data_IF_688352982678
#
_entry.id   IF_688352982678
#
_cell.length_a   1.000
_cell.length_b   1.000
_cell.length_c   1.000
_cell.angle_alpha   90.00
_cell.angle_beta   90.00
_cell.angle_gamma   90.00
#
_symmetry.space_group_name_H-M   'P 1'
#
loop_
_entity.id
_entity.type
_entity.pdbx_description
1 polymer ?
#
# COMPACT_ATOMS: atom_id res chain seq x y z
N UNK A 1 -1.36 -25.43 -24.66
CA UNK A 1 -0.58 -25.41 -23.26
C UNK A 1 -1.10 -23.87 -23.74
N UNK A 2 -1.84 -23.31 -22.53
CA UNK A 2 -2.02 -21.73 -22.36
C UNK A 2 -0.47 -21.44 -21.44
N UNK A 3 0.23 -20.64 -21.87
CA UNK A 3 0.97 -19.49 -21.16
C UNK A 3 0.17 -18.80 -19.87
N UNK A 4 0.90 -19.40 -19.04
CA UNK A 4 0.44 -18.44 -17.67
C UNK A 4 0.27 -17.19 -17.80
N UNK A 5 1.33 -16.13 -17.98
CA UNK A 5 2.12 -14.90 -18.27
C UNK A 5 1.40 -14.91 -19.63
N UNK A 6 0.58 -13.86 -20.40
CA UNK A 6 0.43 -13.64 -21.71
C UNK A 6 1.03 -11.91 -21.88
N UNK A 7 1.21 -11.17 -21.05
CA UNK A 7 1.62 -9.96 -20.49
C UNK A 7 2.16 -9.51 -19.22
N UNK A 8 2.82 -8.55 -18.93
CA UNK A 8 3.91 -8.52 -18.10
C UNK A 8 3.64 -8.17 -16.73
N UNK A 9 1.98 -8.29 -16.46
CA UNK A 9 1.14 -8.27 -15.21
C UNK A 9 -0.54 -9.17 -15.62
N UNK A 10 -0.50 -9.51 -14.33
CA UNK A 10 -1.61 -10.87 -14.45
C UNK A 10 -2.31 -10.84 -13.09
N UNK A 11 -3.63 -10.00 -13.33
CA UNK A 11 -4.42 -10.03 -11.97
C UNK A 11 -4.82 -11.52 -11.92
N UNK A 12 -5.34 -12.00 -10.94
CA UNK A 12 -6.16 -13.29 -10.78
C UNK A 12 -7.02 -13.11 -9.41
N UNK A 13 -8.40 -13.40 -9.62
CA UNK A 13 -9.00 -12.56 -8.64
C UNK A 13 -9.84 -14.25 -7.64
N UNK A 14 -10.11 -14.19 -6.46
CA UNK A 14 -10.09 -15.18 -5.51
C UNK A 14 -11.32 -15.96 -5.82
N UNK A 15 -12.42 -15.66 -6.29
CA UNK A 15 -13.84 -15.35 -6.86
C UNK A 15 -13.81 -15.38 -7.92
N UNK A 16 -15.07 -15.49 -9.02
CA UNK A 16 -15.85 -15.19 -9.56
C UNK A 16 -16.93 -13.76 -9.49
N UNK A 17 -17.23 -13.99 -8.01
CA UNK A 17 -18.39 -13.04 -7.54
C UNK A 17 -16.99 -11.86 -6.99
N UNK A 18 -16.84 -10.85 -7.97
CA UNK A 18 -16.63 -10.08 -7.48
C UNK A 18 -17.69 -9.13 -6.08
N UNK A 19 -16.73 -8.40 -4.65
CA UNK A 19 -17.77 -7.91 -3.97
C UNK A 19 -18.32 -6.46 -4.56
N UNK A 20 -19.44 -5.70 -4.44
CA UNK A 20 -19.67 -4.31 -4.13
C UNK A 20 -19.37 -4.03 -2.80
N UNK A 21 -18.35 -2.58 -2.98
CA UNK A 21 -17.63 -2.01 -1.99
C UNK A 21 -18.19 -0.46 -2.08
N UNK A 22 -18.36 0.16 -0.63
CA UNK A 22 -19.34 1.42 -0.64
C UNK A 22 -17.84 2.35 -0.37
N UNK A 23 -17.72 3.28 -1.40
CA UNK A 23 -16.75 4.44 -1.32
C UNK A 23 -15.68 3.69 -1.18
N UNK A 24 -14.85 2.85 -1.06
CA UNK A 24 -13.63 2.65 -1.28
C UNK A 24 -12.61 2.99 -0.78
N UNK A 25 -11.34 3.57 -0.01
CA UNK A 25 -10.70 3.90 0.20
C UNK A 25 -9.13 2.53 0.16
N UNK A 26 -8.37 2.91 -1.30
CA UNK A 26 -7.34 2.28 -1.76
C UNK A 26 -6.09 2.22 -0.75
N UNK A 27 -5.53 1.39 0.08
CA UNK A 27 -4.31 1.77 1.36
C UNK A 27 -3.03 0.53 0.99
N UNK A 28 -2.05 1.36 0.13
CA UNK A 28 -0.79 0.47 -0.12
C UNK A 28 0.42 1.02 0.91
N UNK A 29 1.00 -0.47 0.95
CA UNK A 29 2.45 -0.80 1.35
C UNK A 29 3.15 -1.74 1.14
N UNK A 30 4.09 -1.65 0.03
CA UNK A 30 4.81 -2.19 0.00
C UNK A 30 6.20 -2.95 0.03
N UNK A 31 7.02 -3.97 -0.11
CA UNK A 31 8.46 -3.66 1.02
C UNK A 31 9.37 -2.70 -0.17
N UNK A 32 9.69 -1.50 0.78
CA UNK A 32 10.54 -0.90 0.79
C UNK A 32 11.33 -0.56 1.78
N UNK A 33 12.18 0.36 2.11
CA UNK A 33 13.13 0.90 3.43
C UNK A 33 12.79 0.42 4.17
N UNK A 34 13.44 -0.43 5.48
CA UNK A 34 12.79 -0.37 6.65
C UNK A 34 11.36 -1.26 6.98
N UNK A 35 11.04 -1.65 5.74
CA UNK A 35 9.34 -2.27 5.66
C UNK A 35 8.88 -1.77 6.28
N UNK A 36 8.55 -0.42 6.02
CA UNK A 36 8.30 0.75 6.84
C UNK A 36 6.40 0.58 6.74
N UNK A 37 6.20 1.03 5.24
CA UNK A 37 4.68 1.00 4.98
C UNK A 37 4.47 -0.55 4.64
N UNK A 38 5.01 -1.78 4.70
CA UNK A 38 4.66 -3.13 4.72
C UNK A 38 4.36 -3.67 5.70
N UNK A 39 4.93 -3.63 6.84
CA UNK A 39 4.47 -3.92 8.31
C UNK A 39 3.46 -3.26 8.72
N UNK A 40 3.38 -2.04 8.46
CA UNK A 40 1.88 -1.23 8.20
C UNK A 40 0.76 -1.85 8.30
N UNK A 41 0.85 -2.31 6.67
CA UNK A 41 -0.62 -2.69 6.00
C UNK A 41 -0.54 -3.99 6.25
N UNK A 42 0.52 -4.85 6.54
CA UNK A 42 0.13 -6.45 6.73
C UNK A 42 -0.48 -6.65 7.91
N UNK A 43 0.08 -6.06 9.33
CA UNK A 43 -0.67 -5.61 10.70
C UNK A 43 -2.19 -5.18 10.20
N UNK A 44 -2.31 -4.32 9.74
CA UNK A 44 -3.89 -3.56 9.68
C UNK A 44 -4.51 -4.45 8.88
N UNK A 45 -4.08 -5.37 7.77
CA UNK A 45 -4.73 -6.76 7.33
C UNK A 45 -4.98 -7.40 8.19
N UNK A 46 -4.36 -8.18 9.26
CA UNK A 46 -4.74 -8.75 9.98
C UNK A 46 -5.68 -9.14 11.08
N UNK A 47 -5.20 -7.41 11.11
CA UNK A 47 -6.04 -7.17 12.75
C UNK A 47 -7.39 -6.36 12.10
N UNK A 48 -7.85 -6.19 10.54
CA UNK A 48 -9.17 -5.89 10.36
C UNK A 48 -10.07 -7.30 9.93
N UNK A 49 -9.08 -8.42 10.05
CA UNK A 49 -9.36 -10.48 9.64
C UNK A 49 -9.86 -9.87 7.64
N UNK A 50 -8.97 -8.79 7.28
CA UNK A 50 -9.56 -8.50 5.82
C UNK A 50 -9.15 -9.88 4.89
N UNK A 51 -10.46 -9.57 3.79
CA UNK A 51 -10.89 -10.98 2.78
C UNK A 51 -9.68 -10.64 1.89
N UNK A 52 -9.15 -11.61 0.99
CA UNK A 52 -8.12 -12.48 0.13
C UNK A 52 -8.88 -11.67 -1.12
N UNK A 53 -8.55 -10.55 -1.93
CA UNK A 53 -9.35 -10.41 -3.38
C UNK A 53 -9.10 -10.79 -4.39
N UNK A 54 -7.66 -10.60 -4.51
CA UNK A 54 -7.20 -11.01 -5.95
C UNK A 54 -5.04 -11.28 -5.36
N UNK A 55 -4.75 -11.95 -6.95
CA UNK A 55 -3.36 -12.12 -6.38
C UNK A 55 -2.99 -11.09 -8.01
N UNK A 56 -2.15 -10.24 -7.96
CA UNK A 56 -1.26 -9.58 -8.95
C UNK A 56 -0.16 -9.42 -9.26
N UNK A 57 0.57 -10.82 -10.61
CA UNK A 57 1.67 -11.41 -10.90
C UNK A 57 2.51 -10.52 -11.66
N UNK A 58 3.35 -9.78 -11.42
CA UNK A 58 4.62 -9.93 -12.63
C UNK A 58 5.45 -10.75 -13.00
N UNK A 59 5.71 -10.38 -14.28
CA UNK A 59 7.03 -11.30 -14.93
C UNK A 59 8.41 -10.09 -14.39
N UNK A 60 8.23 -9.23 -13.86
CA UNK A 60 9.40 -8.13 -13.37
C UNK A 60 9.47 -8.43 -11.90
N UNK A 61 9.12 -9.37 -11.32
CA UNK A 61 9.39 -9.47 -9.73
C UNK A 61 10.55 -10.27 -9.62
N UNK A 62 11.38 -9.98 -8.69
CA UNK A 62 12.63 -11.37 -8.50
C UNK A 62 12.06 -12.66 -8.80
N UNK A 63 12.85 -13.03 -9.99
CA UNK A 63 13.06 -14.72 -10.39
C UNK A 63 12.58 -15.59 -9.36
N UNK A 64 12.04 -15.69 -8.59
CA UNK A 64 12.21 -16.80 -7.22
C UNK A 64 10.47 -16.79 -6.57
N UNK A 65 10.52 -18.26 -6.25
CA UNK A 65 9.85 -18.37 -5.53
C UNK A 65 9.27 -18.05 -3.85
N UNK A 66 8.33 -17.79 -3.25
CA UNK A 66 7.91 -17.76 -1.90
C UNK A 66 8.17 -18.88 -1.33
N UNK A 67 8.68 -19.30 0.13
CA UNK A 67 8.47 -20.49 0.53
C UNK A 67 6.91 -20.30 1.33
N UNK A 68 6.17 -20.89 1.49
CA UNK A 68 4.76 -20.62 2.95
C UNK A 68 5.81 -21.49 4.51
N UNK A 69 4.98 -21.15 5.21
CA UNK A 69 5.62 -22.07 6.49
C UNK A 69 5.54 -23.33 6.44
N UNK A 70 4.25 -23.88 5.87
CA UNK A 70 4.51 -25.11 5.28
C UNK A 70 4.87 -26.02 4.38
N UNK A 71 6.16 -24.89 3.93
CA UNK A 71 7.24 -25.14 3.13
C UNK A 71 6.54 -25.86 1.07
N UNK A 72 4.98 -25.09 1.50
CA UNK A 72 4.44 -25.01 -0.03
C UNK A 72 5.09 -23.55 -0.52
N UNK A 73 5.56 -23.97 -2.19
CA UNK A 73 6.30 -22.68 -3.13
C UNK A 73 4.99 -22.11 -3.50
N UNK A 74 5.18 -20.43 -3.61
CA UNK A 74 4.34 -19.80 -4.86
C UNK A 74 5.19 -18.89 -5.27
N UNK A 75 4.52 -18.27 -6.37
CA UNK A 75 5.06 -17.17 -7.04
C UNK A 75 5.01 -16.07 -6.29
N UNK A 76 6.32 -15.01 -6.18
CA UNK A 76 6.42 -13.88 -5.94
C UNK A 76 5.22 -12.83 -6.76
N UNK A 77 3.97 -12.56 -5.97
CA UNK A 77 2.73 -11.26 -5.89
C UNK A 77 2.03 -10.11 -5.03
N UNK A 78 1.87 -9.43 -5.75
CA UNK A 78 0.86 -8.44 -4.54
C UNK A 78 -0.19 -8.88 -4.55
N UNK A 79 -0.47 -8.29 -3.75
CA UNK A 79 -1.88 -9.52 -2.83
C UNK A 79 -2.81 -8.26 -2.56
N UNK A 80 -4.19 -8.02 -3.06
CA UNK A 80 -5.05 -7.28 -2.67
C UNK A 80 -6.18 -8.01 -1.90
N UNK A 81 -6.57 -7.33 -0.72
CA UNK A 81 -7.32 -7.65 -0.02
C UNK A 81 -8.79 -6.59 0.19
N UNK A 82 -9.78 -6.87 0.71
CA UNK A 82 -10.78 -6.18 1.31
C UNK A 82 -11.89 -6.67 2.67
N UNK A 83 -11.97 -5.16 3.19
CA UNK A 83 -12.77 -4.88 3.97
C UNK A 83 -13.89 -4.43 4.24
N UNK A 84 -15.09 -4.99 4.55
CA UNK A 84 -16.35 -4.53 4.33
C UNK A 84 -16.66 -3.47 5.75
N UNK A 85 -16.78 -2.30 6.33
CA UNK A 85 -16.87 -1.80 7.49
C UNK A 85 -18.52 -1.78 7.51
N UNK A 86 -18.77 -2.56 8.94
CA UNK A 86 -20.80 -2.83 9.05
C UNK A 86 -21.00 -1.14 9.79
N UNK A 87 -19.74 -0.64 10.08
CA UNK A 87 -19.86 1.07 10.63
C UNK A 87 -20.09 2.04 10.55
N UNK A 88 -18.69 2.47 9.38
CA UNK A 88 -18.83 3.52 9.33
C UNK A 88 -19.05 3.64 7.31
N UNK A 89 -18.40 4.94 7.22
CA UNK A 89 -18.62 5.82 5.61
C UNK A 89 -17.75 4.89 4.40
N UNK A 90 -16.63 4.11 4.57
CA UNK A 90 -15.85 3.39 3.49
C UNK A 90 -15.71 2.11 4.21
N UNK A 91 -15.87 1.46 2.74
CA UNK A 91 -15.21 0.33 2.76
C UNK A 91 -13.76 0.46 2.66
N UNK A 92 -12.90 -1.18 2.96
CA UNK A 92 -11.20 -0.46 2.35
C UNK A 92 -10.75 -1.65 1.45
N UNK A 93 -9.59 -1.08 0.70
CA UNK A 93 -9.07 -2.10 0.01
C UNK A 93 -7.81 -2.24 0.53
N UNK A 94 -7.29 -3.06 0.68
CA UNK A 94 -5.30 -2.96 1.24
C UNK A 94 -4.82 -3.98 0.04
N UNK A 95 -3.35 -3.26 -0.12
CA UNK A 95 -2.57 -3.83 -1.19
C UNK A 95 -1.01 -3.70 -0.39
N UNK A 96 -0.42 -5.22 -0.75
CA UNK A 96 0.49 -5.54 -0.01
C UNK A 96 1.46 -6.55 -1.11
N UNK A 97 2.32 -6.74 -1.18
CA UNK A 97 2.99 -7.86 -1.52
C UNK A 97 4.54 -8.41 -1.24
N UNK A 98 4.62 -8.87 -1.60
CA UNK A 98 6.38 -9.57 -1.68
C UNK A 98 7.31 -9.15 -2.26
N UNK A 99 7.09 -7.85 -3.11
CA UNK A 99 8.18 -7.49 -4.04
C UNK A 99 7.27 -6.00 -5.02
N UNK A 100 8.45 -5.45 -5.28
CA UNK A 100 8.12 -4.44 -6.18
C UNK A 100 8.81 -4.32 -8.06
N UNK A 101 8.16 -4.13 -8.57
CA UNK A 101 8.75 -4.82 -10.14
C UNK A 101 10.62 -3.58 -10.24
N UNK A 102 11.67 -4.80 -10.90
CA UNK A 102 12.57 -4.39 -10.43
C UNK A 102 12.81 -3.47 -12.47
N UNK A 103 12.10 -3.59 -12.91
CA UNK A 103 11.73 -2.90 -13.71
C UNK A 103 11.16 -1.52 -14.16
N UNK A 104 11.09 -0.46 -14.30
CA UNK A 104 10.69 0.84 -14.11
C UNK A 104 9.65 0.92 -15.30
N UNK A 105 9.78 0.57 -16.64
CA UNK A 105 8.66 0.46 -17.29
C UNK A 105 7.19 -0.79 -16.50
N UNK A 106 7.95 -1.72 -15.94
CA UNK A 106 6.83 -3.00 -15.53
C UNK A 106 6.12 -2.03 -14.05
N UNK A 107 6.75 -1.17 -13.25
CA UNK A 107 6.66 -0.59 -12.36
C UNK A 107 5.11 0.38 -12.61
N UNK A 108 5.57 1.25 -13.92
CA UNK A 108 4.01 2.38 -14.27
C UNK A 108 3.10 1.26 -15.12
N UNK A 109 3.57 -0.41 -15.84
CA UNK A 109 2.27 -0.88 -15.90
C UNK A 109 1.64 -1.55 -15.19
N UNK A 110 2.38 -2.25 -13.72
CA UNK A 110 1.78 -2.67 -12.60
C UNK A 110 0.88 -1.28 -12.08
N UNK A 111 1.56 -0.13 -11.80
CA UNK A 111 0.94 0.66 -11.51
C UNK A 111 -0.74 1.15 -11.98
N UNK A 112 -0.91 1.46 -13.02
CA UNK A 112 -1.78 1.60 -13.86
C UNK A 112 -2.81 0.46 -13.90
N UNK A 113 -2.64 -0.93 -13.96
CA UNK A 113 -3.14 -2.44 -13.36
C UNK A 113 -4.10 -1.96 -12.35
N UNK A 114 -2.78 -1.81 -11.15
CA UNK A 114 -3.62 -1.40 -9.94
C UNK A 114 -4.81 -0.10 -10.04
N UNK A 115 -4.41 0.88 -10.19
CA UNK A 115 -5.38 2.10 -10.50
C UNK A 115 -6.54 1.45 -11.76
N UNK A 116 -6.75 0.99 -12.42
CA UNK A 116 -7.64 0.65 -13.18
C UNK A 116 -8.46 -0.21 -12.75
N UNK A 117 -7.83 -1.51 -11.47
CA UNK A 117 -8.63 -2.34 -10.75
C UNK A 117 -9.11 -0.91 -9.87
N UNK A 118 -8.74 -0.28 -8.88
CA UNK A 118 -9.31 0.86 -7.38
C UNK A 118 -10.45 1.24 -8.48
N UNK A 119 -10.08 1.73 -9.87
CA UNK A 119 -11.73 2.58 -10.35
C UNK A 119 -12.60 1.36 -10.61
N UNK A 120 -12.66 0.56 -10.86
CA UNK A 120 -13.45 -0.71 -10.86
C UNK A 120 -14.13 -0.65 -9.60
N UNK A 121 -13.32 -0.42 -8.54
CA UNK A 121 -14.31 -0.82 -7.33
C UNK A 121 -14.88 0.89 -6.88
N UNK A 122 -14.70 1.87 -7.90
CA UNK A 122 -15.39 3.35 -7.66
C UNK A 122 -14.01 3.83 -6.42
N UNK A 123 -12.80 3.05 -6.68
CA UNK A 123 -12.06 3.99 -5.46
C UNK A 123 -11.86 5.58 -5.52
N UNK A 124 -12.33 6.76 -4.79
CA UNK A 124 -11.58 7.76 -5.49
C UNK A 124 -10.73 8.54 -4.57
N UNK A 125 -9.92 7.87 -3.29
CA UNK A 125 -8.56 7.69 -2.46
C UNK A 125 -7.54 6.39 -2.46
N UNK A 126 -6.34 7.14 -3.09
CA UNK A 126 -5.42 5.85 -2.66
C UNK A 126 -4.86 6.65 -1.38
N UNK A 127 -4.46 5.83 -0.51
CA UNK A 127 -3.27 6.23 0.08
C UNK A 127 -2.05 5.28 0.46
N UNK A 128 -0.36 5.56 0.17
CA UNK A 128 0.39 5.16 0.28
C UNK A 128 1.24 5.25 1.42
N UNK A 129 2.10 4.33 1.91
CA UNK A 129 2.78 4.06 3.14
C UNK A 129 4.14 3.84 2.78
N UNK A 130 4.99 4.42 3.57
CA UNK A 130 6.19 4.57 2.60
C UNK A 130 7.43 5.07 4.29
N UNK A 131 8.71 4.88 3.64
CA UNK A 131 9.71 5.81 4.35
C UNK A 131 10.50 6.87 3.89
N UNK A 132 10.23 7.86 4.89
CA UNK A 132 11.66 8.86 4.61
C UNK A 132 12.84 8.50 5.19
N UNK A 133 14.02 8.50 4.55
CA UNK A 133 15.32 7.89 5.04
C UNK A 133 15.67 8.62 5.39
N UNK A 134 16.32 8.88 6.48
CA UNK A 134 17.78 10.08 7.20
C UNK A 134 18.86 9.24 7.58
N UNK A 135 19.05 7.92 7.49
CA UNK A 135 20.32 7.66 7.52
C UNK A 135 20.32 7.32 9.02
N UNK A 136 19.70 7.69 9.73
CA UNK A 136 19.93 8.07 11.19
C UNK A 136 18.30 6.89 11.90
N UNK A 137 18.73 6.31 13.29
CA UNK A 137 17.85 5.63 13.99
C UNK A 137 17.10 6.61 15.07
N UNK A 138 15.94 6.70 14.89
CA UNK A 138 15.27 7.69 16.09
C UNK A 138 13.75 7.19 16.93
N UNK A 139 14.03 7.20 17.84
CA UNK A 139 13.13 6.98 18.54
C UNK A 139 11.86 7.35 18.52
N UNK A 140 11.36 8.53 18.03
CA UNK A 140 9.89 8.99 17.68
C UNK A 140 10.34 9.47 16.63
N UNK A 141 10.11 8.42 15.63
CA UNK A 141 9.82 8.98 13.48
C UNK A 141 8.55 9.72 13.78
N UNK A 142 9.36 10.95 12.78
CA UNK A 142 8.23 11.89 12.40
C UNK A 142 7.46 11.44 11.25
N UNK A 143 6.30 11.74 10.90
CA UNK A 143 5.42 11.82 10.14
C UNK A 143 5.19 12.54 8.97
N UNK A 144 5.78 12.37 7.52
CA UNK A 144 5.62 13.35 6.06
C UNK A 144 4.48 12.99 5.50
N UNK A 145 4.17 13.92 5.02
CA UNK A 145 2.95 13.71 3.91
C UNK A 145 3.47 14.42 2.84
N UNK A 146 3.00 13.57 1.51
CA UNK A 146 2.15 14.50 0.17
C UNK A 146 0.80 14.35 -0.34
N UNK A 147 0.68 15.14 -0.77
CA UNK A 147 -1.01 14.72 -1.79
C UNK A 147 -1.05 14.87 -3.08
N UNK A 148 -1.91 14.61 -3.77
CA UNK A 148 -2.33 14.77 -4.94
C UNK A 148 -2.82 16.02 -5.35
N UNK A 149 -3.82 16.95 -4.83
CA UNK A 149 -4.20 17.98 -4.76
C UNK A 149 -4.59 18.75 -3.07
N UNK A 150 -4.73 20.07 -2.90
CA UNK A 150 -4.96 20.93 -2.00
C UNK A 150 -5.85 20.41 -1.01
N UNK A 151 -7.17 19.73 -0.79
CA UNK A 151 -7.94 18.53 -0.45
C UNK A 151 -7.03 17.76 0.21
N UNK A 152 -6.06 16.92 -0.06
CA UNK A 152 -5.57 16.07 0.81
C UNK A 152 -3.90 17.03 1.58
N UNK A 153 -3.58 17.51 1.42
CA UNK A 153 -2.83 18.84 1.99
C UNK A 153 -3.76 19.40 3.64
N UNK A 154 -4.82 19.44 2.95
CA UNK A 154 -5.38 20.40 4.21
C UNK A 154 -5.52 18.98 5.11
N UNK A 155 -6.12 17.82 4.55
CA UNK A 155 -6.26 16.54 5.30
C UNK A 155 -5.37 16.02 6.45
N UNK A 156 -3.91 16.04 5.54
CA UNK A 156 -2.58 15.87 6.50
C UNK A 156 -2.27 17.16 7.14
N UNK A 157 -2.67 18.54 6.91
CA UNK A 157 -2.66 19.74 8.14
C UNK A 157 -3.50 19.02 9.24
N UNK A 158 -4.68 18.89 8.89
CA UNK A 158 -5.48 18.59 10.04
C UNK A 158 -4.68 17.62 10.95
N UNK A 159 -4.35 16.22 10.57
CA UNK A 159 -3.68 15.26 11.31
C UNK A 159 -2.14 15.99 12.01
N UNK A 160 -1.47 17.02 12.10
CA UNK A 160 -0.25 17.69 12.49
C UNK A 160 0.81 16.60 11.61
N UNK A 161 0.68 16.38 10.36
CA UNK A 161 1.31 15.68 9.56
C UNK A 161 2.10 16.55 8.91
N UNK A 162 3.42 16.71 8.81
CA UNK A 162 4.36 17.50 8.24
C UNK A 162 4.15 17.83 6.72
N UNK A 163 4.03 18.92 5.81
CA UNK A 163 4.19 18.06 4.35
C UNK A 163 5.69 18.17 3.82
N UNK A 164 6.03 17.47 2.83
CA UNK A 164 7.52 17.75 1.87
C UNK A 164 7.29 18.90 0.76
N UNK A 165 8.13 19.80 0.96
CA UNK A 165 8.31 20.49 -0.07
C UNK A 165 8.97 20.10 -1.08
N UNK A 166 9.99 20.12 -1.00
CA UNK A 166 10.75 19.30 -2.15
C UNK A 166 11.31 17.34 -1.90
N UNK A 167 11.60 17.22 -3.57
CA UNK A 167 12.58 15.79 -3.52
C UNK A 167 11.51 15.13 -4.54
N UNK A 168 11.74 13.67 -4.15
CA UNK A 168 10.83 12.98 -4.75
C UNK A 168 10.56 11.26 -4.50
N UNK A 169 9.92 10.76 -4.73
CA UNK A 169 9.22 9.51 -3.88
C UNK A 169 9.29 8.32 -5.36
N UNK A 170 10.25 7.12 -4.78
CA UNK A 170 10.71 6.47 -5.64
C UNK A 170 9.66 5.04 -5.66
N UNK A 171 9.80 4.26 -6.21
CA UNK A 171 8.91 3.03 -6.01
C UNK A 171 7.21 3.06 -6.27
N UNK A 172 6.92 2.06 -5.97
CA UNK A 172 5.16 2.04 -6.02
C UNK A 172 4.34 3.11 -5.21
N UNK A 173 5.06 3.88 -3.97
CA UNK A 173 4.66 4.64 -2.91
C UNK A 173 4.60 5.64 -3.95
N UNK A 174 5.59 6.31 -4.93
CA UNK A 174 5.15 7.77 -5.85
C UNK A 174 4.13 7.35 -7.19
N UNK A 175 4.57 5.90 -7.76
CA UNK A 175 4.32 5.63 -8.87
C UNK A 175 2.69 6.13 -8.43
N UNK A 176 1.80 4.97 -8.14
CA UNK A 176 0.75 5.07 -7.94
C UNK A 176 -0.53 6.50 -6.96
N UNK A 177 0.61 7.30 -6.50
CA UNK A 177 0.13 8.70 -6.80
C UNK A 177 0.19 9.66 -7.79
N UNK A 178 0.93 9.06 -8.95
CA UNK A 178 0.87 9.97 -10.21
C UNK A 178 0.48 9.54 -11.06
N UNK A 179 0.46 8.19 -11.12
CA UNK A 179 -0.42 7.43 -12.04
C UNK A 179 -2.38 7.83 -11.79
N UNK A 180 -2.66 7.80 -10.39
CA UNK A 180 -3.82 8.03 -9.56
C UNK A 180 -4.19 9.31 -9.67
N UNK A 181 -3.05 10.44 -9.71
CA UNK A 181 -3.78 11.91 -10.15
C UNK A 181 -4.16 11.87 -11.47
N UNK A 182 -3.62 11.41 -12.80
CA UNK A 182 -3.80 11.90 -13.88
C UNK A 182 -4.85 10.95 -13.71
N UNK A 183 -5.37 10.35 -13.54
CA UNK A 183 -6.81 9.35 -13.82
C UNK A 183 -7.78 9.90 -13.02
N UNK A 184 -7.70 11.01 -12.19
CA UNK A 184 -9.06 11.21 -11.48
C UNK A 184 -9.31 10.84 -10.07
N UNK A 185 -7.92 9.63 -9.98
CA UNK A 185 -8.33 9.48 -8.02
C UNK A 185 -6.94 9.82 -7.51
N UNK A 186 -7.76 10.79 -6.35
CA UNK A 186 -6.98 11.32 -5.38
C UNK A 186 -5.81 10.81 -4.54
N UNK A 187 -4.67 11.56 -4.02
CA UNK A 187 -4.16 10.43 -3.04
C UNK A 187 -2.96 11.33 -2.18
N UNK A 188 -2.76 10.58 -1.18
CA UNK A 188 -1.87 11.07 -0.47
C UNK A 188 -1.07 9.65 -0.02
N UNK A 189 0.25 10.13 0.62
CA UNK A 189 1.44 9.39 0.83
C UNK A 189 1.72 9.95 2.55
N UNK A 190 2.13 8.57 3.19
CA UNK A 190 2.47 9.27 4.81
C UNK A 190 3.31 7.87 4.61
N UNK A 191 4.73 9.27 5.07
CA UNK A 191 6.64 8.60 4.73
C UNK A 191 6.83 8.55 6.42
N UNK A 192 6.94 7.68 6.92
CA UNK A 192 7.66 7.97 8.34
C UNK A 192 9.28 7.88 8.29
N UNK A 193 9.79 8.37 9.03
CA UNK A 193 10.95 8.19 9.74
C UNK A 193 11.86 6.94 9.74
N UNK A 194 13.18 6.80 9.08
CA UNK A 194 13.80 5.51 8.88
C UNK A 194 15.33 5.99 8.81
N UNK A 195 15.98 4.37 9.39
CA UNK A 195 17.19 4.74 8.91
C UNK A 195 17.12 4.09 7.58
N UNK A 196 16.39 3.03 7.54
CA UNK A 196 16.28 3.06 6.35
C UNK A 196 17.36 1.70 5.94
N UNK A 197 18.27 1.07 6.97
CA UNK A 197 19.60 0.32 6.72
C UNK A 197 18.87 -1.12 7.67
N UNK A 198 17.93 -1.00 8.19
CA UNK A 198 16.96 -2.00 9.22
C UNK A 198 15.37 -2.52 8.89
N UNK A 199 14.68 -3.49 9.00
CA UNK A 199 12.93 -3.97 9.25
C UNK A 199 13.10 -2.72 10.48
N UNK A 200 12.65 -1.75 10.41
CA UNK A 200 12.02 -0.41 10.95
C UNK A 200 10.71 -0.72 11.70
N UNK A 201 9.95 -1.66 12.83
CA UNK A 201 9.04 -1.68 13.12
C UNK A 201 8.20 -0.58 13.85
N UNK A 202 8.79 0.27 14.64
CA UNK A 202 9.09 1.24 15.20
C UNK A 202 8.27 2.70 14.31
N UNK A 203 8.81 2.97 13.20
CA UNK A 203 8.31 3.64 11.99
C UNK A 203 7.17 3.53 11.41
N UNK A 204 6.98 1.75 11.07
CA UNK A 204 5.43 1.72 10.96
C UNK A 204 4.53 1.50 11.69
N UNK A 205 4.45 1.53 13.20
CA UNK A 205 3.51 1.44 13.97
C UNK A 205 3.53 3.22 14.20
N UNK A 206 3.83 3.99 13.88
CA UNK A 206 3.89 5.40 13.90
C UNK A 206 2.87 6.01 12.73
N UNK A 207 3.17 4.94 11.31
CA UNK A 207 2.55 5.39 10.36
C UNK A 207 1.46 5.33 10.30
N UNK A 208 1.24 4.10 11.24
CA UNK A 208 0.22 3.22 11.08
C UNK A 208 -0.69 4.38 12.36
N UNK A 209 -0.34 4.20 13.04
CA UNK A 209 -0.86 5.16 14.27
C UNK A 209 -1.62 6.74 13.22
N UNK A 210 -1.22 7.24 12.82
CA UNK A 210 -1.68 8.25 11.80
C UNK A 210 -2.26 8.07 10.45
N UNK A 211 -2.23 6.91 10.23
CA UNK A 211 -3.45 6.08 8.88
C UNK A 211 -4.53 6.17 9.84
N UNK A 212 -4.82 5.23 10.96
CA UNK A 212 -5.84 4.88 11.40
C UNK A 212 -6.31 6.53 11.79
N UNK A 213 -5.83 7.45 12.59
CA UNK A 213 -6.32 8.47 12.91
C UNK A 213 -7.44 8.78 11.42
N UNK A 214 -6.34 9.19 10.58
CA UNK A 214 -7.06 9.44 8.83
C UNK A 214 -8.24 8.84 8.85
N UNK A 215 -8.19 7.43 9.22
CA UNK A 215 -9.28 6.69 8.53
C UNK A 215 -10.09 6.31 9.35
N UNK A 216 -10.27 7.46 10.58
CA UNK A 216 -11.00 6.89 11.79
C UNK A 216 -11.06 5.48 12.03
N UNK A 217 -10.14 4.48 12.68
CA UNK A 217 -10.06 3.57 12.79
C UNK A 217 -9.25 3.33 14.15
N UNK A 218 -9.61 1.80 14.82
CA UNK A 218 -8.92 1.46 16.04
C UNK A 218 -8.37 -0.16 15.97
N UNK A 219 -7.70 -0.68 16.28
CA UNK A 219 -6.58 -1.93 16.24
C UNK A 219 -5.84 -2.37 17.11
N UNK A 220 -5.79 -3.55 17.49
CA UNK A 220 -4.88 -4.05 18.73
C UNK A 220 -3.44 -3.53 17.89
N UNK A 221 -2.60 -2.82 18.59
CA UNK A 221 -1.42 -2.70 18.41
C UNK A 221 -0.15 -3.71 18.62
N UNK A 222 -0.24 -4.34 19.44
CA UNK A 222 0.61 -5.25 20.52
C UNK A 222 1.53 -5.70 19.46
N UNK A 223 1.00 -6.26 18.39
CA UNK A 223 1.85 -7.19 17.00
C UNK A 223 3.41 -6.27 16.80
N UNK A 224 3.17 -4.82 17.10
CA UNK A 224 4.06 -4.00 16.05
C UNK A 224 4.91 -3.05 17.50
N UNK A 225 4.38 -3.15 18.78
CA UNK A 225 5.27 -3.02 19.69
C UNK A 225 6.34 -3.67 20.24
#
# INVERSE_FOLDING_TARGET
MMAFFQNDIKTVYSSEKIPSLRSPILICGFPGSGYVGKLAIDHLIKELTSRHLADIYSTSFPPQVMIKDTGIVELMKNVLYYVKDKGKKHDFLFLTGDAQPVSSKVEYLLGEEIIKIAKNFDVKQVVTLGAYITGMFVETPRIFGVATDDAGLKLLNSFNISKIDNGSISGMNGILLGIGKINNVKGISLLGETSGYVIDANASMHILKKLLSIIGREINMEDLD
#
